data_IF_477499399283
#
_entry.id   IF_477499399283
#
_cell.length_a   1.000
_cell.length_b   1.000
_cell.length_c   1.000
_cell.angle_alpha   90.00
_cell.angle_beta   90.00
_cell.angle_gamma   90.00
#
_symmetry.space_group_name_H-M   'P 1'
#
loop_
_entity.id
_entity.type
_entity.pdbx_description
1 polymer ?
#
# COMPACT_ATOMS: atom_id res chain seq x y z
N UNK A 1 10.51 30.60 -48.68
CA UNK A 1 10.46 29.23 -48.57
C UNK A 1 11.05 29.10 -47.15
N UNK A 2 10.52 29.93 -46.38
CA UNK A 2 10.76 29.66 -44.18
C UNK A 2 9.33 29.58 -43.67
N UNK A 3 8.20 29.55 -44.51
CA UNK A 3 7.01 29.27 -43.80
C UNK A 3 6.56 27.51 -43.35
N UNK A 4 7.27 26.95 -44.43
CA UNK A 4 6.23 25.41 -44.87
C UNK A 4 7.15 24.75 -43.52
N UNK A 5 8.71 24.89 -43.37
CA UNK A 5 9.37 24.38 -42.11
C UNK A 5 9.16 24.84 -40.74
N UNK A 6 8.67 26.01 -40.25
CA UNK A 6 8.17 26.53 -39.24
C UNK A 6 6.60 25.70 -38.59
N UNK A 7 5.77 25.51 -39.67
CA UNK A 7 4.72 24.92 -39.47
C UNK A 7 4.64 23.63 -39.27
N UNK A 8 5.49 22.66 -39.87
CA UNK A 8 5.95 21.34 -39.64
C UNK A 8 6.35 21.16 -38.35
N UNK A 9 7.58 22.15 -37.60
CA UNK A 9 8.32 21.92 -36.78
C UNK A 9 7.50 22.20 -35.01
N UNK A 10 6.22 23.22 -35.05
CA UNK A 10 5.63 23.29 -34.75
C UNK A 10 4.50 22.34 -34.56
N UNK A 11 3.71 21.81 -35.86
CA UNK A 11 3.00 20.13 -35.59
C UNK A 11 3.69 18.72 -34.13
N UNK A 12 4.89 18.71 -35.02
CA UNK A 12 5.56 17.60 -34.36
C UNK A 12 6.13 17.49 -32.77
N UNK A 13 5.91 19.02 -32.19
CA UNK A 13 6.40 19.61 -30.44
C UNK A 13 5.01 19.12 -30.13
N UNK A 14 3.69 19.87 -31.17
CA UNK A 14 2.70 19.49 -30.53
C UNK A 14 2.15 18.21 -29.87
N UNK A 15 2.26 17.10 -31.11
CA UNK A 15 2.02 15.95 -31.01
C UNK A 15 3.15 15.08 -29.66
N UNK A 16 4.46 15.08 -29.41
CA UNK A 16 5.01 14.78 -28.96
C UNK A 16 4.69 15.49 -27.49
N UNK A 17 4.22 16.16 -27.16
CA UNK A 17 3.41 17.09 -25.82
C UNK A 17 2.79 16.26 -25.61
N UNK A 18 1.32 16.06 -26.52
CA UNK A 18 0.94 15.61 -26.45
C UNK A 18 0.69 13.35 -26.26
N UNK A 19 1.61 13.13 -26.92
CA UNK A 19 2.11 11.84 -26.41
C UNK A 19 3.04 11.70 -25.49
N UNK A 20 3.52 12.40 -24.96
CA UNK A 20 4.12 12.84 -23.32
C UNK A 20 2.75 12.39 -22.13
N UNK A 21 1.93 13.98 -22.18
CA UNK A 21 0.61 13.99 -21.33
C UNK A 21 0.01 12.47 -21.28
N UNK A 22 0.12 11.43 -22.37
CA UNK A 22 -0.80 10.70 -22.54
C UNK A 22 0.16 9.53 -21.39
N UNK A 23 1.66 9.28 -21.60
CA UNK A 23 2.44 8.84 -21.23
C UNK A 23 2.33 8.91 -19.63
N UNK A 24 2.46 10.13 -19.30
CA UNK A 24 2.86 10.79 -17.82
C UNK A 24 1.05 10.03 -17.09
N UNK A 25 0.23 10.15 -17.69
CA UNK A 25 -1.35 9.92 -17.83
C UNK A 25 -1.20 8.58 -16.94
N UNK A 26 -0.54 7.47 -18.07
CA UNK A 26 -0.65 5.87 -17.75
C UNK A 26 0.32 5.28 -16.77
N UNK A 27 1.31 5.78 -16.54
CA UNK A 27 2.06 6.16 -15.03
C UNK A 27 1.38 6.61 -14.22
N UNK A 28 0.81 7.39 -14.52
CA UNK A 28 -0.22 8.31 -12.53
C UNK A 28 -1.05 7.02 -12.40
N UNK A 29 -1.89 6.68 -13.65
CA UNK A 29 -2.75 5.35 -12.69
C UNK A 29 -2.35 4.56 -12.80
N UNK A 30 -1.61 3.73 -13.22
CA UNK A 30 -0.93 2.47 -13.02
C UNK A 30 -0.30 2.25 -11.89
N UNK A 31 0.42 3.74 -11.26
CA UNK A 31 1.11 3.70 -9.62
C UNK A 31 0.22 4.22 -8.99
N UNK A 32 -1.48 4.49 -9.28
CA UNK A 32 -2.15 4.87 -7.99
C UNK A 32 -2.74 3.22 -8.01
N UNK A 33 -3.36 2.79 -9.50
CA UNK A 33 -3.52 1.20 -8.96
C UNK A 33 -2.53 0.27 -8.18
N UNK A 34 -1.37 0.18 -8.28
CA UNK A 34 -0.77 -0.25 -7.49
C UNK A 34 -0.48 0.02 -6.06
N UNK A 35 -0.66 1.47 -5.96
CA UNK A 35 -0.86 1.57 -4.69
C UNK A 35 -2.36 1.38 -3.96
N UNK A 36 -3.41 1.01 -4.24
CA UNK A 36 -4.69 0.47 -4.26
C UNK A 36 -4.54 -0.92 -3.89
N UNK A 37 -3.61 -1.98 -4.96
CA UNK A 37 -3.64 -3.20 -4.50
C UNK A 37 -2.41 -3.87 -3.45
N UNK A 38 -1.34 -2.46 -3.56
CA UNK A 38 -0.89 -2.73 -2.35
C UNK A 38 -1.18 -2.60 -0.76
N UNK A 39 -2.15 -1.44 -0.96
CA UNK A 39 -2.56 -1.07 0.48
C UNK A 39 -3.66 -1.87 0.63
N UNK A 40 -4.28 -2.72 -0.17
CA UNK A 40 -5.58 -3.59 0.18
C UNK A 40 -4.70 -5.15 0.73
N UNK A 41 -3.63 -5.87 -0.18
CA UNK A 41 -2.92 -6.47 0.30
C UNK A 41 -2.65 -6.46 1.98
N UNK A 42 -1.85 -5.24 2.13
CA UNK A 42 -1.23 -5.14 3.41
C UNK A 42 -2.27 -5.22 4.85
N UNK A 43 -3.77 -4.41 4.38
CA UNK A 43 -4.77 -4.67 5.12
C UNK A 43 -5.29 -5.95 5.34
N UNK A 44 -5.17 -6.96 4.00
CA UNK A 44 -5.56 -8.39 4.72
C UNK A 44 -4.48 -8.75 5.46
N UNK A 45 -3.24 -9.09 5.01
CA UNK A 45 -2.04 -9.23 5.93
C UNK A 45 -2.17 -8.71 7.27
N UNK A 46 -2.37 -7.89 7.71
CA UNK A 46 -2.49 -7.48 8.81
C UNK A 46 -3.92 -8.02 9.74
N UNK A 47 -4.68 -7.83 8.55
CA UNK A 47 -6.01 -8.32 9.93
C UNK A 47 -5.65 -10.04 10.03
N UNK A 48 -5.33 -10.97 9.00
CA UNK A 48 -4.92 -12.07 9.51
C UNK A 48 -3.75 -12.47 10.45
N UNK A 49 -3.30 -11.29 10.72
CA UNK A 49 -1.99 -11.18 11.99
C UNK A 49 -2.18 -11.32 13.12
N UNK A 50 -3.40 -9.96 13.01
CA UNK A 50 -4.23 -9.74 14.19
C UNK A 50 -5.19 -10.93 14.36
N UNK A 51 -5.50 -11.62 13.70
CA UNK A 51 -6.48 -13.04 14.05
C UNK A 51 -6.01 -13.70 14.29
N UNK A 52 -4.20 -14.39 13.60
CA UNK A 52 -3.52 -14.92 14.59
C UNK A 52 -3.40 -15.04 15.62
N UNK A 53 -3.10 -13.64 16.16
CA UNK A 53 -2.77 -13.31 17.58
C UNK A 53 -3.47 -13.31 18.65
N UNK A 54 -4.66 -13.05 18.29
CA UNK A 54 -6.16 -13.33 19.07
C UNK A 54 -6.01 -14.81 19.32
N UNK A 55 -6.18 -15.71 18.19
CA UNK A 55 -6.18 -17.04 18.74
C UNK A 55 -4.99 -17.54 19.25
N UNK A 56 -3.67 -17.40 19.18
CA UNK A 56 -2.46 -17.87 19.93
C UNK A 56 -2.78 -17.87 21.06
N UNK A 57 -3.33 -16.32 21.34
CA UNK A 57 -3.62 -15.83 22.70
C UNK A 57 -4.48 -16.82 23.66
N UNK A 58 -6.02 -16.50 22.69
CA UNK A 58 -6.81 -17.63 23.46
C UNK A 58 -6.53 -19.15 23.83
N UNK A 59 -5.47 -19.94 22.63
CA UNK A 59 -5.21 -20.65 23.11
C UNK A 59 -4.26 -21.08 24.27
N UNK A 60 -3.72 -19.92 24.65
CA UNK A 60 -2.10 -19.99 25.25
C UNK A 60 -3.19 -19.78 26.80
N UNK A 61 -4.36 -18.84 26.74
CA UNK A 61 -5.06 -19.01 27.79
C UNK A 61 -5.84 -19.94 28.30
N UNK A 62 -6.34 -20.43 27.45
CA UNK A 62 -6.81 -21.72 27.65
C UNK A 62 -5.82 -22.97 27.87
N UNK A 63 -4.64 -23.00 27.95
CA UNK A 63 -3.43 -23.77 27.83
C UNK A 63 -3.34 -23.39 29.61
N UNK A 64 -3.19 -22.26 30.01
CA UNK A 64 -2.85 -22.36 30.89
C UNK A 64 -4.57 -22.39 32.36
N UNK A 65 -4.88 -21.91 32.33
CA UNK A 65 -6.22 -21.84 32.84
C UNK A 65 -6.45 -24.05 32.86
N UNK A 66 -6.76 -24.52 31.79
CA UNK A 66 -6.67 -25.77 31.44
C UNK A 66 -6.04 -26.49 32.64
N UNK A 67 -4.70 -26.20 32.47
CA UNK A 67 -3.57 -26.69 33.20
C UNK A 67 -3.60 -26.48 34.50
N UNK A 68 -3.71 -25.34 35.07
CA UNK A 68 -4.19 -25.06 36.70
C UNK A 68 -5.14 -25.85 36.66
N UNK A 69 -6.46 -26.03 36.07
CA UNK A 69 -7.71 -26.96 36.46
C UNK A 69 -7.27 -28.03 36.80
N UNK A 70 -6.61 -29.41 35.84
CA UNK A 70 -5.97 -30.34 36.03
C UNK A 70 -5.09 -30.67 36.90
N UNK A 71 -3.76 -29.79 37.27
CA UNK A 71 -3.16 -29.22 38.16
C UNK A 71 -3.85 -30.02 39.89
N UNK A 72 -4.87 -29.64 39.54
CA UNK A 72 -5.94 -29.81 41.21
C UNK A 72 -6.31 -30.98 40.99
N UNK A 73 -6.92 -32.15 39.87
CA UNK A 73 -7.57 -33.57 39.63
C UNK A 73 -6.83 -34.43 39.84
N UNK A 74 -5.14 -34.41 39.87
CA UNK A 74 -4.35 -35.22 39.65
C UNK A 74 -3.86 -36.38 38.07
N UNK A 75 -4.82 -36.11 37.33
CA UNK A 75 -4.99 -36.53 35.72
C UNK A 75 -3.92 -36.12 35.17
N UNK A 76 -3.17 -36.31 35.03
CA UNK A 76 -1.37 -35.62 34.76
C UNK A 76 -1.24 -36.08 33.19
N UNK A 77 -1.57 -37.53 32.98
CA UNK A 77 -0.82 -38.27 31.40
C UNK A 77 -1.04 -37.77 30.68
N UNK A 78 -2.73 -38.09 30.37
CA UNK A 78 -3.20 -37.38 29.46
C UNK A 78 -3.47 -36.03 29.13
N UNK A 79 -3.69 -35.31 30.07
CA UNK A 79 -4.00 -33.83 30.43
C UNK A 79 -2.32 -33.32 29.29
N UNK A 80 -1.13 -33.87 30.13
CA UNK A 80 0.53 -33.07 29.65
C UNK A 80 0.49 -33.06 27.93
N UNK A 81 -0.26 -34.30 27.25
CA UNK A 81 0.18 -34.01 25.93
C UNK A 81 -1.35 -32.75 25.26
N UNK A 82 -2.19 -32.40 26.04
CA UNK A 82 -2.92 -31.85 25.51
C UNK A 82 -2.63 -30.24 25.63
N UNK A 83 -2.48 -30.18 26.87
CA UNK A 83 -1.24 -28.59 27.08
C UNK A 83 -0.22 -28.76 26.54
N UNK A 84 0.71 -29.57 26.05
CA UNK A 84 1.84 -29.46 25.68
C UNK A 84 1.80 -28.76 24.02
N UNK A 85 0.55 -29.92 23.23
CA UNK A 85 0.08 -29.19 21.93
C UNK A 85 -0.66 -27.84 21.94
N UNK A 86 -1.25 -27.63 22.79
CA UNK A 86 -2.52 -26.17 22.72
C UNK A 86 -1.10 -25.18 22.96
N UNK A 87 -0.02 -25.06 23.77
CA UNK A 87 0.94 -24.01 24.01
C UNK A 87 2.00 -24.16 22.22
N UNK A 88 2.03 -25.33 22.08
CA UNK A 88 3.06 -25.76 20.96
C UNK A 88 2.09 -24.90 19.67
N UNK A 89 1.31 -24.82 19.60
CA UNK A 89 0.04 -24.35 18.18
C UNK A 89 -0.09 -22.77 18.70
N UNK A 90 0.00 -22.15 19.92
CA UNK A 90 -0.09 -21.20 20.46
C UNK A 90 1.27 -20.44 19.91
N UNK A 91 2.18 -20.88 20.19
CA UNK A 91 3.78 -20.41 19.53
C UNK A 91 3.68 -20.54 18.12
N UNK A 92 3.54 -21.55 17.38
CA UNK A 92 3.49 -21.30 16.19
C UNK A 92 2.56 -20.39 15.47
N UNK A 93 1.55 -20.06 16.07
CA UNK A 93 0.42 -19.23 15.39
C UNK A 93 1.10 -17.85 15.33
N UNK A 94 1.93 -17.42 16.31
CA UNK A 94 2.25 -16.53 17.40
C UNK A 94 3.47 -16.59 16.37
N UNK A 95 4.49 -16.73 15.98
CA UNK A 95 5.39 -16.97 15.06
C UNK A 95 5.32 -17.01 13.78
N UNK A 96 3.83 -17.52 13.49
CA UNK A 96 3.70 -17.11 11.80
C UNK A 96 3.04 -16.05 11.69
N UNK A 97 2.40 -15.30 12.87
CA UNK A 97 1.84 -13.73 12.75
C UNK A 97 2.85 -12.71 12.48
N UNK A 98 4.02 -13.10 13.82
CA UNK A 98 4.87 -11.65 13.89
C UNK A 98 6.33 -12.35 13.83
N UNK A 99 6.69 -13.79 13.20
CA UNK A 99 7.77 -13.85 13.39
C UNK A 99 9.02 -12.97 11.74
N UNK A 100 10.25 -13.06 12.50
CA UNK A 100 11.04 -12.29 11.76
C UNK A 100 11.70 -13.69 11.48
N UNK A 101 11.52 -14.35 10.20
CA UNK A 101 12.42 -15.15 9.56
C UNK A 101 12.58 -14.94 8.29
N UNK A 102 13.90 -14.93 7.49
CA UNK A 102 13.78 -15.32 5.52
C UNK A 102 13.39 -15.91 5.52
N UNK A 103 13.86 -17.30 5.53
CA UNK A 103 12.76 -18.20 4.92
C UNK A 103 10.86 -18.05 5.06
N UNK A 104 10.58 -18.41 6.02
CA UNK A 104 9.04 -17.78 6.13
C UNK A 104 8.83 -16.44 6.63
N UNK A 105 8.86 -15.64 5.85
CA UNK A 105 8.19 -13.81 6.34
C UNK A 105 6.47 -14.00 7.19
N UNK A 106 6.86 -13.77 8.11
CA UNK A 106 5.34 -13.73 8.80
C UNK A 106 4.31 -12.55 7.80
N UNK A 107 2.98 -12.65 8.34
CA UNK A 107 2.13 -11.91 7.75
C UNK A 107 2.25 -10.59 8.28
N UNK A 108 2.86 -10.20 9.44
CA UNK A 108 3.04 -8.83 9.17
C UNK A 108 4.45 -8.36 8.77
N UNK A 109 5.38 -9.22 8.30
CA UNK A 109 6.51 -8.91 7.67
C UNK A 109 5.80 -8.85 6.10
N UNK A 110 5.43 -9.34 5.17
CA UNK A 110 4.51 -9.71 4.13
C UNK A 110 3.37 -7.84 4.28
N UNK A 111 3.27 -7.99 5.09
CA UNK A 111 2.16 -6.50 5.11
C UNK A 111 3.24 -5.25 4.81
N UNK A 112 4.19 -5.38 5.78
CA UNK A 112 5.17 -4.31 5.73
C UNK A 112 5.90 -4.20 4.76
N UNK A 113 6.07 -5.11 3.40
CA UNK A 113 6.70 -5.42 2.35
C UNK A 113 5.69 -4.60 1.64
N UNK A 114 4.16 -4.73 1.58
CA UNK A 114 3.40 -3.85 0.48
C UNK A 114 3.08 -2.40 0.77
N UNK A 115 2.99 -2.37 2.20
CA UNK A 115 3.11 -0.81 2.79
C UNK A 115 4.23 -0.04 2.20
N UNK A 116 5.69 -0.47 2.46
CA UNK A 116 6.40 0.20 1.35
C UNK A 116 6.64 0.27 -0.30
N UNK A 117 6.34 -0.98 -0.47
CA UNK A 117 5.59 -0.49 -2.02
C UNK A 117 4.73 0.28 -2.40
N UNK A 118 3.73 0.28 -1.54
CA UNK A 118 2.30 1.29 -1.68
C UNK A 118 3.13 3.14 -1.26
N UNK A 119 3.85 3.20 -0.92
CA UNK A 119 4.34 4.37 -0.44
C UNK A 119 5.14 4.93 -1.78
N UNK A 120 6.12 4.03 -2.22
CA UNK A 120 6.77 4.18 -3.21
C UNK A 120 5.62 4.47 -4.51
N UNK A 121 4.81 3.79 -4.46
CA UNK A 121 3.58 3.94 -5.93
C UNK A 121 3.25 5.02 -5.41
N UNK A 122 2.74 6.06 -4.65
CA UNK A 122 2.06 6.96 -3.96
C UNK A 122 3.31 7.86 -4.33
N UNK A 123 4.87 8.08 -4.25
CA UNK A 123 5.42 8.91 -4.88
C UNK A 123 5.95 9.42 -5.91
N UNK A 124 5.88 7.77 -6.88
CA UNK A 124 5.65 8.12 -8.68
C UNK A 124 4.74 8.24 -8.59
N UNK A 125 3.43 7.97 -8.28
CA UNK A 125 2.23 9.15 -8.93
C UNK A 125 1.95 10.44 -8.98
N UNK A 126 2.91 10.72 -7.37
CA UNK A 126 2.92 12.15 -7.46
C UNK A 126 3.75 13.17 -8.09
N UNK A 127 4.80 12.57 -8.03
CA UNK A 127 5.81 12.74 -9.19
C UNK A 127 5.47 13.09 -10.98
N UNK A 128 4.64 11.76 -11.62
CA UNK A 128 3.76 11.79 -12.54
C UNK A 128 3.22 12.69 -12.93
N UNK A 129 2.53 13.10 -11.64
CA UNK A 129 1.01 14.12 -11.85
C UNK A 129 2.14 15.55 -11.87
N UNK A 130 3.03 15.65 -10.69
CA UNK A 130 4.05 16.79 -10.93
C UNK A 130 4.58 17.35 -12.42
N UNK A 131 5.18 16.12 -12.85
CA UNK A 131 5.82 16.39 -14.61
C UNK A 131 5.02 16.84 -15.34
N UNK A 132 3.33 15.94 -15.10
CA UNK A 132 2.60 16.29 -16.33
C UNK A 132 2.11 17.31 -16.11
N UNK A 133 1.92 18.39 -15.06
CA UNK A 133 1.89 19.41 -14.36
C UNK A 133 2.91 20.41 -15.48
N UNK A 134 4.30 20.39 -14.85
CA UNK A 134 5.09 21.31 -15.66
C UNK A 134 5.19 20.98 -17.14
N UNK A 135 4.89 20.19 -18.11
CA UNK A 135 3.95 19.98 -19.16
C UNK A 135 3.24 21.14 -19.36
N UNK A 136 1.93 20.69 -18.99
CA UNK A 136 0.79 21.45 -19.47
C UNK A 136 0.72 22.54 -19.20
N UNK A 137 1.60 23.19 -18.28
CA UNK A 137 1.92 24.91 -17.77
C UNK A 137 2.66 25.46 -18.47
N UNK A 138 3.64 24.79 -19.57
CA UNK A 138 4.71 25.16 -20.24
C UNK A 138 5.69 26.05 -19.60
N UNK A 139 5.88 25.10 -18.41
CA UNK A 139 6.87 25.72 -17.60
C UNK A 139 8.63 24.96 -17.43
N UNK A 140 8.50 24.24 -18.62
CA UNK A 140 9.80 23.66 -18.74
C UNK A 140 10.24 23.79 -20.96
N UNK A 141 11.31 24.04 -20.86
CA UNK A 141 12.02 23.98 -21.86
C UNK A 141 11.34 23.71 -23.42
N UNK A 142 11.38 24.21 -24.29
CA UNK A 142 11.48 23.54 -26.04
C UNK A 142 11.70 22.36 -26.32
N UNK A 143 12.50 21.52 -25.26
CA UNK A 143 13.50 20.51 -25.52
C UNK A 143 12.91 19.38 -25.14
N UNK A 144 12.10 17.95 -25.41
CA UNK A 144 11.65 16.61 -25.66
C UNK A 144 12.42 15.97 -25.24
N UNK A 145 13.90 15.99 -25.10
CA UNK A 145 14.78 15.36 -24.20
C UNK A 145 14.37 15.13 -22.61
N UNK A 146 14.57 16.24 -22.01
CA UNK A 146 13.69 16.32 -20.71
C UNK A 146 12.20 15.55 -20.21
N UNK A 147 11.63 15.68 -20.78
CA UNK A 147 10.51 14.77 -20.35
C UNK A 147 10.77 13.44 -21.12
N UNK A 148 11.80 12.74 -21.87
CA UNK A 148 12.08 11.60 -22.05
C UNK A 148 12.68 10.95 -20.92
N UNK A 149 13.70 11.75 -20.46
CA UNK A 149 14.58 11.69 -19.12
C UNK A 149 13.45 11.18 -17.84
N UNK A 150 12.77 12.06 -17.83
CA UNK A 150 12.00 12.13 -16.43
C UNK A 150 10.38 11.63 -16.72
N UNK A 151 10.29 10.94 -17.88
CA UNK A 151 9.52 9.36 -17.79
C UNK A 151 10.56 8.05 -17.50
N UNK A 152 11.73 8.25 -18.74
CA UNK A 152 12.45 6.94 -18.09
C UNK A 152 12.83 6.89 -16.33
N UNK A 153 13.11 7.50 -15.71
CA UNK A 153 13.10 7.98 -14.49
C UNK A 153 11.71 7.00 -13.34
N UNK A 154 10.55 7.95 -14.09
CA UNK A 154 9.33 7.27 -13.27
C UNK A 154 9.33 5.94 -13.69
N UNK A 155 9.61 5.26 -14.97
CA UNK A 155 9.48 3.81 -15.21
C UNK A 155 10.63 2.96 -14.86
N UNK A 156 11.46 3.45 -14.34
CA UNK A 156 12.67 2.95 -13.49
C UNK A 156 12.12 2.69 -12.14
N UNK A 157 11.99 3.87 -11.72
CA UNK A 157 10.96 3.99 -10.70
C UNK A 157 9.86 3.02 -10.29
N UNK A 158 9.48 2.42 -11.24
CA UNK A 158 7.97 1.42 -10.71
C UNK A 158 8.75 0.65 -11.22
N UNK A 159 9.09 0.25 -11.66
CA UNK A 159 9.82 -1.10 -12.28
C UNK A 159 10.59 -1.31 -10.74
N UNK A 160 11.19 -0.53 -10.07
CA UNK A 160 11.66 -0.69 -8.89
C UNK A 160 10.80 -1.30 -8.03
N UNK A 161 9.61 -0.58 -7.48
CA UNK A 161 8.43 -0.54 -6.35
C UNK A 161 7.85 -1.45 -6.36
N UNK A 162 8.14 -2.11 -8.16
CA UNK A 162 7.10 -3.37 -8.00
C UNK A 162 7.23 -4.59 -7.70
N UNK A 163 9.08 -4.40 -7.90
CA UNK A 163 10.00 -5.87 -7.31
C UNK A 163 9.79 -5.89 -5.95
N UNK A 164 9.32 -4.93 -5.23
CA UNK A 164 9.52 -4.69 -3.74
C UNK A 164 8.11 -6.10 -3.24
N UNK A 165 6.72 -6.39 -3.61
CA UNK A 165 5.98 -7.06 -3.22
C UNK A 165 5.09 -7.50 -4.59
N UNK A 166 4.74 -8.85 -3.85
CA UNK A 166 3.34 -9.75 -4.83
C UNK A 166 2.21 -9.54 -4.93
N UNK A 167 1.58 -9.16 -5.90
CA UNK A 167 0.62 -8.61 -5.96
C UNK A 167 -0.64 -10.17 -5.96
N UNK A 168 -1.37 -10.44 -5.19
CA UNK A 168 -2.37 -11.35 -5.30
C UNK A 168 -3.82 -11.26 -6.56
N UNK A 169 -3.71 -12.50 -7.47
CA UNK A 169 -4.47 -12.45 -8.57
C UNK A 169 -5.76 -11.97 -7.97
N UNK A 170 -6.41 -11.75 -6.86
CA UNK A 170 -8.01 -11.45 -5.85
C UNK A 170 -7.70 -9.92 -6.58
N UNK A 171 -6.79 -9.55 -5.53
CA UNK A 171 -6.21 -8.20 -5.27
C UNK A 171 -6.18 -7.54 -7.27
N UNK A 172 -5.44 -8.27 -8.06
CA UNK A 172 -5.36 -7.40 -9.23
C UNK A 172 -6.18 -7.65 -10.22
N UNK A 173 -7.65 -8.49 -10.22
CA UNK A 173 -8.96 -8.76 -10.62
C UNK A 173 -9.77 -7.30 -10.07
N UNK A 174 -9.44 -7.19 -8.39
CA UNK A 174 -10.32 -6.34 -8.19
C UNK A 174 -10.08 -5.02 -8.81
N UNK A 175 -8.62 -4.01 -8.70
CA UNK A 175 -8.38 -2.86 -9.63
C UNK A 175 -8.14 -3.30 -10.81
N UNK A 176 -8.67 -3.72 -11.75
CA UNK A 176 -8.67 -4.05 -12.93
C UNK A 176 -9.64 -3.13 -13.62
N UNK A 177 -10.41 -2.84 -13.53
CA UNK A 177 -11.40 -1.84 -13.50
C UNK A 177 -11.36 -0.45 -13.10
N UNK A 178 -11.34 0.54 -13.71
CA UNK A 178 -11.02 2.08 -13.39
C UNK A 178 -11.86 2.46 -12.38
N UNK A 179 -13.45 2.11 -12.91
CA UNK A 179 -14.05 2.92 -11.92
C UNK A 179 -13.92 2.58 -10.60
N UNK A 180 -13.67 1.23 -10.10
CA UNK A 180 -13.33 0.81 -8.70
C UNK A 180 -11.64 1.45 -8.20
N UNK A 181 -10.70 1.50 -9.02
CA UNK A 181 -9.66 3.07 -8.84
C UNK A 181 -10.16 4.15 -8.50
N UNK A 182 -10.95 4.23 -9.38
CA UNK A 182 -11.87 5.63 -8.69
C UNK A 182 -12.17 5.90 -7.37
N UNK A 183 -13.87 4.89 -7.41
CA UNK A 183 -14.47 5.10 -6.14
C UNK A 183 -13.56 4.79 -5.02
N UNK A 184 -12.68 3.94 -5.04
CA UNK A 184 -11.75 3.84 -3.95
C UNK A 184 -10.55 4.98 -3.45
N UNK A 185 -10.29 5.40 -4.58
CA UNK A 185 -9.34 6.73 -4.26
C UNK A 185 -10.25 7.92 -4.09
N UNK A 186 -11.35 8.09 -4.06
CA UNK A 186 -12.75 9.13 -3.49
C UNK A 186 -12.58 8.67 -2.44
N UNK A 187 -13.15 7.38 -1.83
CA UNK A 187 -13.77 7.59 -0.71
C UNK A 187 -12.46 7.68 0.43
N UNK A 188 -11.14 7.46 0.16
CA UNK A 188 -10.23 7.69 1.02
C UNK A 188 -9.79 9.13 0.60
N UNK A 189 -10.16 10.24 0.01
CA UNK A 189 -9.96 11.42 -0.19
C UNK A 189 -11.22 11.95 1.00
N UNK A 190 -12.06 11.62 1.12
CA UNK A 190 -13.22 11.79 1.91
C UNK A 190 -13.01 11.87 3.49
N UNK A 191 -12.75 9.93 3.78
CA UNK A 191 -11.85 9.36 5.02
C UNK A 191 -10.66 10.70 5.42
N UNK A 192 -9.82 11.00 4.75
CA UNK A 192 -9.08 11.94 5.33
C UNK A 192 -9.34 13.66 5.48
N UNK A 193 -10.52 13.99 4.38
CA UNK A 193 -11.03 14.98 4.68
C UNK A 193 -11.94 15.11 6.26
N UNK A 194 -12.86 13.99 6.17
CA UNK A 194 -13.50 13.69 7.77
C UNK A 194 -12.58 13.97 8.97
N UNK A 195 -11.50 13.16 8.69
CA UNK A 195 -10.45 12.94 9.41
C UNK A 195 -9.62 14.44 9.99
N UNK A 196 -9.23 15.15 8.96
CA UNK A 196 -8.60 16.20 9.21
C UNK A 196 -9.88 18.01 10.02
N UNK A 197 -11.16 17.45 9.91
CA UNK A 197 -12.06 18.31 10.25
C UNK A 197 -12.39 18.09 11.53
N UNK A 198 -12.18 16.86 12.27
CA UNK A 198 -12.49 16.04 13.30
C UNK A 198 -11.09 17.07 14.58
N UNK A 199 -9.95 16.90 13.63
CA UNK A 199 -8.77 16.94 14.13
C UNK A 199 -8.68 19.14 14.64
N UNK A 200 -9.17 19.33 13.78
CA UNK A 200 -10.12 20.80 13.76
C UNK A 200 -10.60 21.10 14.31
N UNK A 201 -11.81 20.91 14.54
CA UNK A 201 -13.04 20.88 15.44
C UNK A 201 -12.43 20.80 16.78
N UNK A 202 -11.65 19.66 17.27
CA UNK A 202 -11.21 19.21 18.51
C UNK A 202 -10.26 20.17 18.88
N UNK A 203 -9.03 20.60 18.08
CA UNK A 203 -8.36 21.83 18.05
C UNK A 203 -8.86 23.61 18.51
N UNK A 204 -10.20 23.83 17.91
CA UNK A 204 -10.97 24.92 18.23
C UNK A 204 -11.78 25.15 19.59
N UNK A 205 -12.12 23.68 19.90
CA UNK A 205 -13.26 23.07 21.24
C UNK A 205 -11.67 23.12 22.59
N UNK A 206 -10.18 22.82 22.45
CA UNK A 206 -9.25 23.10 23.00
C UNK A 206 -8.51 24.58 23.25
N UNK A 207 -9.33 25.10 22.42
CA UNK A 207 -8.63 26.86 22.54
C UNK A 207 -9.38 27.47 22.77
N UNK A 208 -11.39 27.21 23.11
CA UNK A 208 -11.96 28.11 23.77
C UNK A 208 -12.04 27.19 25.44
N UNK A 209 -11.35 26.39 25.46
CA UNK A 209 -11.61 25.76 26.94
C UNK A 209 -10.42 25.98 27.79
N UNK A 210 -9.48 26.63 27.11
CA UNK A 210 -8.52 27.69 27.94
C UNK A 210 -8.16 28.92 27.92
N UNK A 211 -9.33 29.75 27.50
CA UNK A 211 -9.37 30.90 27.42
C UNK A 211 -10.81 31.22 28.30
#
# INVERSE_FOLDING_TARGET
MGSETRSTRSKTYKKELEDYDHRFTEIEYRALRAYLMNYSESAYFDWWSAKMVILSTCLFVVAILGGSYFLYQKEFERTGTILGSLLSSSGVLRWLATGQTEFLPSLDARAQKHVNAGAEMTRIHRLAKLYRSQLRTGAAPTDSTRWETQYKELLSAYKEASSYSVIREKAYQKYNTVELVCTEQRKRKDQVTEYLDAIKAQTEENNETNN
#
